data_IF_005364160828
#
_entry.id   IF_005364160828
#
_cell.length_a   1.000
_cell.length_b   1.000
_cell.length_c   1.000
_cell.angle_alpha   90.00
_cell.angle_beta   90.00
_cell.angle_gamma   90.00
#
_symmetry.space_group_name_H-M   'P 1'
#
loop_
_entity.id
_entity.type
_entity.pdbx_description
1 polymer ?
#
# COMPACT_ATOMS: atom_id res chain seq x y z
N UNK A 1 11.97 19.25 -4.61
CA UNK A 1 12.71 19.78 -4.40
C UNK A 1 13.54 18.72 -3.26
N UNK A 2 14.67 18.25 -3.18
CA UNK A 2 15.28 17.48 -2.50
C UNK A 2 15.70 18.15 -1.08
N UNK A 3 15.50 18.30 0.13
CA UNK A 3 16.58 18.89 0.82
C UNK A 3 17.37 18.27 2.23
N UNK A 4 18.67 17.74 1.90
CA UNK A 4 19.36 17.07 2.37
C UNK A 4 19.31 18.03 4.23
N UNK A 5 19.09 16.94 5.05
CA UNK A 5 19.51 16.93 6.49
C UNK A 5 18.41 15.74 7.35
N UNK A 6 18.45 15.95 8.24
CA UNK A 6 17.98 14.81 9.60
C UNK A 6 15.82 15.75 9.93
N UNK A 7 15.32 14.68 9.17
CA UNK A 7 13.80 14.73 9.65
C UNK A 7 13.69 15.39 10.98
N UNK A 8 14.49 14.38 12.30
CA UNK A 8 14.40 15.33 13.97
C UNK A 8 14.84 16.34 14.17
N UNK A 9 15.81 16.92 12.72
CA UNK A 9 16.03 18.39 13.43
C UNK A 9 15.47 19.52 12.58
N UNK A 10 14.93 18.47 11.34
CA UNK A 10 14.73 19.76 10.25
C UNK A 10 12.77 20.21 10.86
N UNK A 11 12.08 19.06 10.63
CA UNK A 11 11.18 19.57 11.06
C UNK A 11 10.61 20.21 12.16
N UNK A 12 10.97 20.07 13.20
CA UNK A 12 10.59 20.78 14.62
C UNK A 12 11.21 22.30 14.18
N UNK A 13 12.53 22.97 13.19
CA UNK A 13 12.36 24.08 12.85
C UNK A 13 11.08 24.59 11.86
N UNK A 14 11.10 23.59 11.26
CA UNK A 14 9.86 23.68 10.08
C UNK A 14 8.32 24.31 11.33
N UNK A 15 8.43 23.38 11.71
CA UNK A 15 7.09 23.64 12.92
C UNK A 15 7.32 25.36 13.53
N UNK A 16 8.46 25.31 14.17
CA UNK A 16 8.98 27.37 14.73
C UNK A 16 8.24 27.80 13.61
N UNK A 17 8.98 28.12 12.29
CA UNK A 17 8.59 28.80 11.36
C UNK A 17 7.15 28.74 10.85
N UNK A 18 6.61 27.94 11.01
CA UNK A 18 5.14 27.97 10.57
C UNK A 18 3.95 28.76 12.32
N UNK A 19 4.48 27.81 13.35
CA UNK A 19 4.16 28.92 14.43
C UNK A 19 4.42 30.74 14.23
N UNK A 20 5.28 31.18 13.56
CA UNK A 20 6.37 32.46 13.68
C UNK A 20 5.57 32.91 12.40
N UNK A 21 4.00 32.41 11.39
CA UNK A 21 3.89 31.87 11.01
C UNK A 21 4.21 33.02 9.25
N UNK A 22 5.51 32.02 8.88
CA UNK A 22 6.55 32.88 8.21
C UNK A 22 6.81 31.58 6.71
N UNK A 23 6.39 29.78 7.22
CA UNK A 23 6.00 29.63 6.40
C UNK A 23 5.09 28.18 6.33
N UNK A 24 4.17 27.62 6.40
CA UNK A 24 3.64 26.77 6.65
C UNK A 24 2.52 25.69 5.56
N UNK A 25 2.80 24.55 5.62
CA UNK A 25 2.72 23.54 4.65
C UNK A 25 1.12 23.40 4.73
N UNK A 26 1.17 22.75 3.31
CA UNK A 26 -0.76 22.17 2.98
C UNK A 26 -0.78 20.99 3.79
N UNK A 27 0.41 20.56 3.78
CA UNK A 27 0.07 18.92 4.48
C UNK A 27 1.19 18.42 4.74
N UNK A 28 1.37 17.32 5.95
CA UNK A 28 2.58 17.24 6.44
C UNK A 28 2.51 15.35 6.63
N UNK A 29 3.74 14.81 6.33
CA UNK A 29 3.61 13.16 6.78
C UNK A 29 4.99 13.06 6.75
N UNK A 30 5.23 11.50 6.93
CA UNK A 30 6.57 10.73 6.53
C UNK A 30 6.65 9.45 5.91
N UNK A 31 8.16 9.01 5.66
CA UNK A 31 7.98 7.57 4.85
C UNK A 31 9.50 7.19 5.20
N UNK A 32 10.05 8.00 6.53
CA UNK A 32 11.27 7.33 6.80
C UNK A 32 11.03 6.02 7.27
N UNK A 33 12.18 4.69 6.89
CA UNK A 33 11.98 3.53 7.44
C UNK A 33 12.09 3.55 8.88
N UNK A 34 10.99 3.84 9.89
CA UNK A 34 10.67 4.12 11.08
C UNK A 34 10.97 2.48 11.57
N UNK A 35 9.91 2.18 11.32
CA UNK A 35 9.76 0.45 11.18
C UNK A 35 11.04 -0.69 11.26
N UNK A 36 12.38 -0.05 11.27
CA UNK A 36 13.12 -0.44 11.96
C UNK A 36 14.29 0.17 11.86
N UNK A 37 14.17 -0.07 13.19
CA UNK A 37 15.47 1.76 14.15
C UNK A 37 16.63 1.27 13.84
N UNK A 38 17.29 0.00 13.68
CA UNK A 38 18.85 -0.04 12.66
C UNK A 38 18.94 0.51 11.44
N UNK A 39 18.27 -0.61 10.28
CA UNK A 39 18.84 -0.68 9.30
C UNK A 39 17.87 0.66 8.42
N UNK A 40 16.99 1.60 8.94
CA UNK A 40 15.61 2.71 8.61
C UNK A 40 16.13 3.82 9.24
N UNK A 41 16.12 4.33 10.19
CA UNK A 41 16.06 5.69 10.88
C UNK A 41 17.32 5.59 11.45
N UNK A 42 18.26 6.96 10.66
CA UNK A 42 19.26 7.81 10.96
C UNK A 42 19.09 8.95 12.04
N UNK A 43 19.79 8.56 13.53
CA UNK A 43 19.56 9.40 14.56
C UNK A 43 19.96 10.64 14.62
N UNK A 44 19.40 11.61 14.89
CA UNK A 44 19.70 12.96 15.37
C UNK A 44 20.78 13.36 15.70
N UNK A 45 22.09 14.31 15.52
CA UNK A 45 23.15 14.72 15.50
C UNK A 45 24.56 13.52 15.10
N UNK A 46 23.57 12.35 14.04
CA UNK A 46 24.72 11.17 13.69
C UNK A 46 24.61 11.67 12.04
N UNK A 47 25.83 11.39 11.77
CA UNK A 47 26.84 10.58 10.64
C UNK A 47 26.12 9.21 10.01
N UNK A 48 26.41 9.40 8.67
CA UNK A 48 25.52 7.97 8.05
C UNK A 48 26.78 6.74 8.56
N UNK A 49 28.21 7.45 8.17
CA UNK A 49 29.07 6.60 8.83
C UNK A 49 28.93 6.03 10.45
N UNK A 50 28.81 6.80 10.89
CA UNK A 50 28.77 6.47 12.93
C UNK A 50 27.60 5.50 13.00
N UNK A 51 26.39 5.87 12.01
CA UNK A 51 25.50 4.74 12.03
C UNK A 51 25.37 3.14 11.32
N UNK A 52 26.72 3.29 10.09
CA UNK A 52 26.57 2.64 9.47
C UNK A 52 27.51 1.40 10.12
N UNK A 53 28.55 1.95 11.08
CA UNK A 53 30.11 1.52 11.88
C UNK A 53 28.65 0.75 13.10
N UNK A 54 27.45 1.81 13.85
CA UNK A 54 26.86 0.99 14.77
C UNK A 54 25.83 -0.34 14.63
N UNK A 55 25.58 -0.28 12.91
CA UNK A 55 24.74 -1.13 12.12
C UNK A 55 25.10 -2.29 12.27
N UNK A 56 26.79 -2.74 11.80
CA UNK A 56 27.61 -3.40 11.36
C UNK A 56 28.23 -3.80 13.12
N UNK A 57 28.34 -3.12 14.47
CA UNK A 57 28.42 -3.14 15.68
C UNK A 57 28.06 -4.53 16.47
N UNK A 58 28.61 -4.62 17.23
CA UNK A 58 28.17 -5.61 18.73
C UNK A 58 26.93 -4.69 18.98
N UNK A 59 26.11 -6.10 19.62
CA UNK A 59 24.77 -5.70 20.25
C UNK A 59 24.66 -4.75 21.28
N UNK A 60 25.40 -3.96 21.97
CA UNK A 60 25.48 -2.99 22.63
C UNK A 60 25.39 -1.29 21.58
N UNK A 61 26.59 -2.09 20.63
CA UNK A 61 26.33 -0.77 19.82
C UNK A 61 25.11 -0.39 19.02
N UNK A 62 24.38 -1.92 18.49
CA UNK A 62 22.88 -2.07 17.98
C UNK A 62 22.07 -1.40 19.15
N UNK A 63 21.92 -1.59 19.93
CA UNK A 63 21.20 -0.77 21.08
C UNK A 63 21.44 0.70 21.17
N UNK A 64 22.50 0.90 21.32
CA UNK A 64 22.17 2.08 21.44
C UNK A 64 21.87 3.38 20.37
N UNK A 65 22.52 2.64 18.90
CA UNK A 65 21.73 3.31 17.44
C UNK A 65 20.04 3.02 17.98
N UNK A 66 19.61 1.70 18.21
CA UNK A 66 18.18 1.45 18.51
C UNK A 66 17.67 3.06 19.21
N UNK A 67 17.69 2.48 20.90
CA UNK A 67 17.83 3.94 21.70
C UNK A 67 17.88 5.39 20.71
N UNK A 68 18.94 5.96 20.56
CA UNK A 68 18.59 6.86 19.88
C UNK A 68 18.01 7.31 18.68
N UNK A 69 17.88 6.31 17.74
CA UNK A 69 16.54 5.85 16.53
C UNK A 69 15.18 6.58 17.28
N UNK A 70 15.04 5.33 17.96
CA UNK A 70 13.56 5.65 18.90
C UNK A 70 13.53 7.20 19.59
N UNK A 71 14.11 7.95 20.05
CA UNK A 71 13.99 9.42 20.72
C UNK A 71 14.45 10.01 19.84
N UNK A 72 15.10 10.20 18.34
CA UNK A 72 14.54 11.01 17.32
C UNK A 72 13.43 10.91 16.39
N UNK A 73 12.64 9.45 16.43
CA UNK A 73 11.53 9.80 15.95
C UNK A 73 10.26 10.00 16.81
N UNK A 74 10.28 10.13 18.23
CA UNK A 74 9.95 10.90 19.68
C UNK A 74 10.05 12.19 19.09
N UNK A 75 10.93 12.93 18.48
CA UNK A 75 11.19 14.53 18.43
C UNK A 75 10.40 14.81 17.27
N UNK A 76 10.57 13.61 16.15
CA UNK A 76 9.87 14.17 14.84
C UNK A 76 8.58 13.58 14.70
N UNK A 77 7.63 12.85 15.79
CA UNK A 77 6.67 12.98 15.96
C UNK A 77 6.29 14.19 16.61
N UNK A 78 6.53 14.67 17.96
CA UNK A 78 6.19 15.81 18.23
C UNK A 78 5.92 17.03 17.39
N UNK A 79 7.10 17.10 16.27
CA UNK A 79 7.04 18.36 15.29
C UNK A 79 5.58 18.11 14.60
N UNK A 80 5.45 16.86 13.84
CA UNK A 80 4.35 16.04 13.65
C UNK A 80 3.20 16.61 13.71
N UNK A 81 2.84 16.60 15.61
CA UNK A 81 1.60 16.68 16.27
C UNK A 81 1.65 18.66 16.86
N UNK A 82 2.94 19.15 16.23
CA UNK A 82 2.51 20.63 16.40
C UNK A 82 1.97 20.93 15.05
N UNK A 83 2.40 20.63 13.65
CA UNK A 83 1.67 20.76 12.63
C UNK A 83 0.03 20.70 12.57
N UNK A 84 -0.18 19.52 13.21
CA UNK A 84 -1.69 19.20 13.65
C UNK A 84 -2.12 19.63 14.63
N UNK A 85 -2.09 20.07 15.64
CA UNK A 85 -2.36 21.63 16.24
C UNK A 85 -2.69 22.86 15.70
N UNK A 86 -1.62 22.71 14.73
CA UNK A 86 -2.01 24.03 13.71
C UNK A 86 -3.18 24.32 13.47
N UNK A 87 -3.54 22.83 12.64
CA UNK A 87 -5.05 22.61 11.95
C UNK A 87 -3.82 22.42 10.57
N UNK A 88 -3.14 22.13 10.46
CA UNK A 88 -2.37 21.10 9.45
C UNK A 88 -2.81 19.92 9.15
N UNK A 89 -3.22 19.40 7.90
CA UNK A 89 -3.61 17.99 7.61
C UNK A 89 -2.09 17.33 8.04
N UNK A 90 -1.79 16.24 8.86
CA UNK A 90 -1.06 15.32 9.15
C UNK A 90 -1.51 13.94 9.00
N UNK A 91 -0.46 13.39 8.21
CA UNK A 91 -1.22 11.67 8.25
C UNK A 91 0.02 10.96 8.50
N UNK A 92 -0.24 9.65 9.40
CA UNK A 92 1.07 8.41 9.01
C UNK A 92 1.06 7.81 7.75
N UNK A 93 1.88 7.49 7.01
CA UNK A 93 2.11 6.97 5.90
C UNK A 93 3.19 5.43 5.47
N UNK A 94 2.30 4.90 7.10
CA UNK A 94 2.52 3.14 7.24
C UNK A 94 4.02 2.52 7.64
N UNK A 95 4.42 3.84 8.58
CA UNK A 95 5.85 3.05 8.76
C UNK A 95 5.97 2.74 10.20
N UNK A 96 5.06 3.26 10.98
CA UNK A 96 4.96 2.98 11.90
C UNK A 96 4.96 3.56 13.16
N UNK A 97 5.80 5.20 12.91
CA UNK A 97 6.53 6.29 13.50
C UNK A 97 5.80 6.70 14.36
N UNK A 98 4.63 6.44 14.64
CA UNK A 98 3.39 6.93 15.69
C UNK A 98 3.93 5.83 16.99
N UNK A 99 3.57 4.41 16.68
CA UNK A 99 4.02 3.22 17.75
C UNK A 99 5.43 3.91 18.17
N UNK A 100 6.39 3.89 17.51
CA UNK A 100 7.99 4.23 18.02
C UNK A 100 8.09 5.06 18.84
N UNK A 101 6.99 6.42 18.74
CA UNK A 101 7.00 7.68 19.34
C UNK A 101 6.00 6.92 20.69
N UNK A 102 5.26 6.51 20.61
CA UNK A 102 4.40 5.89 21.38
C UNK A 102 4.93 5.27 22.97
N UNK A 103 5.65 4.43 22.18
CA UNK A 103 6.30 3.50 23.20
C UNK A 103 7.26 4.28 23.95
N UNK A 104 8.04 5.73 23.36
CA UNK A 104 8.95 6.70 24.09
C UNK A 104 8.19 7.74 24.67
N UNK A 105 7.25 7.16 25.08
CA UNK A 105 6.17 8.55 26.28
C UNK A 105 5.61 9.30 25.62
N UNK A 106 5.45 9.47 23.82
CA UNK A 106 4.57 10.43 23.07
C UNK A 106 2.85 10.21 22.99
N UNK A 107 2.63 10.59 24.42
CA UNK A 107 1.14 9.72 24.51
C UNK A 107 -0.22 10.01 23.95
N UNK A 108 -0.43 10.98 23.12
CA UNK A 108 -0.66 11.59 21.85
C UNK A 108 -0.08 11.28 20.46
N UNK A 109 0.27 9.92 20.20
CA UNK A 109 0.89 10.10 18.94
C UNK A 109 0.44 9.83 17.94
N UNK A 110 -0.87 9.61 18.38
CA UNK A 110 -1.87 8.65 17.44
C UNK A 110 -2.86 10.05 17.06
N UNK A 111 -2.77 10.82 17.34
CA UNK A 111 -3.77 12.23 17.67
C UNK A 111 -4.05 12.28 15.88
N UNK A 112 -2.77 11.97 14.81
CA UNK A 112 -2.94 12.23 13.85
C UNK A 112 -3.39 10.73 13.30
N UNK A 113 -3.99 10.42 12.04
CA UNK A 113 -4.61 9.31 11.73
C UNK A 113 -3.96 8.82 10.43
N UNK A 114 -3.78 7.62 10.59
CA UNK A 114 -3.20 6.84 9.00
C UNK A 114 -3.65 7.55 7.87
N UNK A 115 -3.11 7.10 6.92
CA UNK A 115 -3.64 7.79 5.64
C UNK A 115 -4.76 6.53 5.13
N UNK A 116 -4.55 5.00 5.80
CA UNK A 116 -5.74 4.85 5.28
C UNK A 116 -7.27 4.79 5.86
N UNK A 117 -7.21 4.99 6.86
CA UNK A 117 -8.61 5.45 7.44
C UNK A 117 -8.79 6.98 6.99
N UNK A 118 -7.87 7.95 6.75
CA UNK A 118 -8.17 9.10 6.46
C UNK A 118 -8.53 9.44 4.85
N UNK A 119 -7.54 8.55 3.96
CA UNK A 119 -7.99 8.71 2.65
C UNK A 119 -8.26 7.54 1.95
N UNK A 120 -7.73 6.24 1.92
CA UNK A 120 -8.02 4.90 0.95
C UNK A 120 -8.92 4.19 1.28
N UNK A 121 -9.67 3.76 2.77
CA UNK A 121 -10.66 2.63 3.20
C UNK A 121 -11.67 3.29 1.90
N UNK A 122 -12.27 4.01 1.60
CA UNK A 122 -13.53 4.13 0.42
C UNK A 122 -12.65 3.50 -0.68
N UNK A 123 -11.89 3.52 -1.45
CA UNK A 123 -11.39 2.74 -2.53
C UNK A 123 -11.58 1.59 -2.09
N UNK A 124 -11.05 0.67 -0.79
CA UNK A 124 -10.89 -0.80 -0.46
C UNK A 124 -12.73 -1.39 -0.22
N UNK A 125 -13.47 -0.54 0.22
CA UNK A 125 -14.62 -0.77 0.19
C UNK A 125 -15.55 -1.06 -1.21
N UNK A 126 -14.34 -0.38 -2.26
CA UNK A 126 -14.95 -1.31 -3.95
C UNK A 126 -14.06 -1.97 -4.31
N UNK A 127 -12.90 -2.71 -3.78
CA UNK A 127 -12.01 -4.44 -4.29
C UNK A 127 -11.00 -2.67 -4.99
N UNK A 128 -10.57 -1.17 -4.84
CA UNK A 128 -9.52 -1.14 -5.43
C UNK A 128 -8.03 -1.30 -5.06
N UNK A 129 -7.38 -1.35 -5.57
CA UNK A 129 -5.85 -1.43 -4.39
C UNK A 129 -4.85 -0.95 -5.46
N UNK A 130 -3.60 -1.54 -5.22
CA UNK A 130 -2.40 -1.11 -6.45
C UNK A 130 -2.46 -2.32 -7.10
N UNK A 131 -3.38 -2.76 -8.16
CA UNK A 131 -3.35 -3.78 -9.30
C UNK A 131 -1.80 -3.23 -10.07
N UNK A 132 -1.39 -4.07 -10.74
CA UNK A 132 0.02 -4.13 -11.40
C UNK A 132 -0.04 -4.74 -12.77
N UNK A 133 0.29 -4.46 -13.22
CA UNK A 133 1.52 -5.78 -14.39
C UNK A 133 2.69 -5.45 -15.00
N UNK A 134 3.08 -6.47 -14.89
CA UNK A 134 4.92 -6.34 -15.44
C UNK A 134 4.55 -7.27 -17.24
N UNK A 135 5.33 -6.93 -18.08
CA UNK A 135 5.71 -7.19 -19.46
C UNK A 135 6.96 -8.23 -19.42
N UNK A 136 6.67 -9.37 -19.76
CA UNK A 136 7.68 -10.11 -19.23
C UNK A 136 9.13 -9.93 -21.11
N UNK A 137 8.37 -9.63 -21.93
CA UNK A 137 9.48 -8.83 -22.95
C UNK A 137 10.39 -8.38 -23.01
N UNK A 138 10.32 -7.22 -21.79
CA UNK A 138 11.00 -6.31 -21.85
C UNK A 138 10.68 -5.05 -22.61
N UNK A 139 9.72 -5.14 -23.72
CA UNK A 139 9.53 -4.35 -24.70
C UNK A 139 8.57 -3.42 -24.15
N UNK A 140 8.85 -1.99 -23.54
CA UNK A 140 8.12 -1.09 -23.67
C UNK A 140 6.29 -0.62 -23.99
N UNK A 141 6.47 -1.20 -25.47
CA UNK A 141 5.52 -0.95 -25.88
C UNK A 141 4.07 -1.90 -25.67
N UNK A 142 4.62 -2.99 -25.05
CA UNK A 142 3.79 -3.69 -24.04
C UNK A 142 2.99 -3.04 -23.12
N UNK A 143 3.51 -2.18 -22.55
CA UNK A 143 2.99 -1.51 -21.69
C UNK A 143 1.96 -0.44 -22.12
N UNK A 144 2.40 0.44 -23.57
CA UNK A 144 1.71 1.18 -23.63
C UNK A 144 0.20 0.47 -24.60
N UNK A 145 0.46 -0.47 -25.23
CA UNK A 145 -0.50 -1.02 -25.96
C UNK A 145 -1.83 -1.87 -24.40
N UNK A 146 -1.45 -1.76 -23.24
CA UNK A 146 -2.07 -2.15 -22.35
C UNK A 146 -2.90 -1.11 -21.46
N UNK A 147 -2.13 0.24 -21.32
CA UNK A 147 -2.61 1.45 -21.11
C UNK A 147 -3.68 2.00 -22.06
N UNK A 148 -3.88 1.28 -23.50
CA UNK A 148 -4.55 1.98 -24.45
C UNK A 148 -5.68 0.98 -24.24
N UNK A 149 -5.31 -0.68 -23.72
CA UNK A 149 -6.29 -1.32 -23.52
C UNK A 149 -7.42 -1.41 -22.16
N UNK A 150 -7.03 -0.73 -21.40
CA UNK A 150 -7.13 -0.25 -20.36
C UNK A 150 -8.29 1.20 -20.18
N UNK A 151 -7.87 1.90 -20.92
CA UNK A 151 -9.07 2.81 -21.57
C UNK A 151 -9.76 2.52 -22.55
N UNK A 152 -9.72 1.82 -23.18
CA UNK A 152 -10.99 1.07 -24.26
C UNK A 152 -11.61 0.16 -22.99
N UNK A 153 -11.76 -0.62 -22.08
CA UNK A 153 -12.07 -1.03 -21.35
C UNK A 153 -13.19 -0.44 -20.21
N UNK A 154 -12.59 0.78 -20.28
CA UNK A 154 -13.41 1.79 -19.01
C UNK A 154 -13.37 3.38 -19.03
N UNK A 155 -13.89 3.44 -20.31
CA UNK A 155 -13.90 4.64 -21.55
C UNK A 155 -14.38 5.73 -20.65
N UNK A 156 -15.32 5.65 -19.50
CA UNK A 156 -16.03 6.49 -18.44
C UNK A 156 -15.16 6.90 -17.31
N UNK A 157 -13.84 6.10 -17.34
CA UNK A 157 -13.24 6.83 -15.95
C UNK A 157 -11.93 7.78 -16.36
N UNK A 158 -12.67 8.94 -16.13
CA UNK A 158 -11.55 10.30 -16.49
C UNK A 158 -10.32 10.24 -15.84
N UNK A 159 -10.89 9.73 -14.42
CA UNK A 159 -9.16 9.76 -13.52
C UNK A 159 -8.64 8.72 -13.80
N UNK A 160 -9.00 7.78 -14.31
CA UNK A 160 -8.21 6.68 -14.52
C UNK A 160 -7.62 6.85 -15.77
N UNK A 161 -7.84 7.57 -16.84
CA UNK A 161 -7.30 7.96 -18.08
C UNK A 161 -6.27 9.34 -17.77
N UNK A 162 -6.59 10.16 -17.17
CA UNK A 162 -5.22 10.84 -16.75
C UNK A 162 -4.46 10.16 -15.56
N UNK A 163 -4.64 9.26 -14.96
CA UNK A 163 -3.64 8.97 -14.22
C UNK A 163 -2.90 8.05 -14.93
N UNK A 164 -2.52 6.81 -16.28
CA UNK A 164 -2.26 6.86 -17.44
C UNK A 164 -1.35 7.63 -18.46
N UNK A 165 -2.01 8.91 -18.28
CA UNK A 165 -1.03 9.98 -19.41
C UNK A 165 -0.36 10.40 -18.48
N UNK A 166 -0.28 10.61 -17.29
CA UNK A 166 0.50 11.03 -15.95
C UNK A 166 1.94 10.13 -16.01
N UNK A 167 1.04 8.90 -16.20
CA UNK A 167 2.00 7.87 -15.84
C UNK A 167 2.69 7.13 -16.99
N UNK A 168 2.71 7.85 -18.22
CA UNK A 168 3.35 7.54 -19.24
C UNK A 168 4.53 8.87 -19.83
N UNK A 169 3.85 10.18 -19.24
CA UNK A 169 4.85 11.28 -19.55
C UNK A 169 6.08 11.52 -18.31
N UNK A 170 5.19 10.96 -17.07
CA UNK A 170 6.30 11.21 -15.63
C UNK A 170 7.16 9.89 -14.92
N UNK A 171 6.74 8.80 -15.56
CA UNK A 171 7.14 7.62 -14.64
C UNK A 171 8.21 6.66 -15.60
N UNK A 172 9.27 6.90 -15.68
CA UNK A 172 10.11 6.09 -16.56
C UNK A 172 10.25 4.51 -15.55
N UNK A 173 10.68 3.56 -16.94
CA UNK A 173 10.65 2.00 -16.61
C UNK A 173 12.18 1.88 -15.89
N UNK A 174 11.41 1.03 -15.05
CA UNK A 174 12.81 0.38 -13.98
C UNK A 174 12.79 -1.31 -14.05
N UNK A 175 13.90 -1.36 -15.24
CA UNK A 175 13.96 -3.29 -15.38
C UNK A 175 12.86 -3.87 -16.52
N UNK A 176 12.46 -4.32 -16.08
CA UNK A 176 10.92 -4.99 -16.86
C UNK A 176 10.20 -3.91 -16.79
N UNK A 177 9.58 -3.41 -18.07
CA UNK A 177 8.52 -2.37 -18.32
C UNK A 177 7.42 -2.81 -17.27
N UNK A 178 6.40 -1.94 -16.65
CA UNK A 178 5.62 -2.06 -15.28
C UNK A 178 4.32 -1.18 -15.39
N UNK A 179 3.03 -1.88 -14.95
CA UNK A 179 2.54 -0.39 -14.93
C UNK A 179 1.78 -0.68 -13.80
N UNK A 180 1.16 0.22 -13.29
CA UNK A 180 0.44 0.28 -11.86
C UNK A 180 -1.21 1.13 -11.73
N UNK A 181 -2.14 0.50 -11.91
CA UNK A 181 -3.06 0.92 -12.01
C UNK A 181 -3.69 0.61 -11.42
N UNK A 182 -4.79 1.49 -10.43
CA UNK A 182 -5.72 1.18 -9.08
C UNK A 182 -7.36 0.54 -9.74
N UNK A 183 -7.63 -0.69 -9.88
CA UNK A 183 -8.39 -1.21 -10.34
C UNK A 183 -9.41 -1.91 -9.03
N UNK A 184 -11.08 -2.12 -9.62
CA UNK A 184 -11.96 -2.37 -8.45
C UNK A 184 -12.00 -3.88 -8.46
N UNK A 185 -12.87 -4.57 -7.71
CA UNK A 185 -13.50 -5.28 -8.24
C UNK A 185 -14.35 -5.36 -9.55
N UNK A 186 -15.24 -6.46 -10.56
CA UNK A 186 -15.34 -6.08 -11.64
C UNK A 186 -14.38 -5.39 -12.62
N UNK A 187 -12.95 -5.12 -12.40
CA UNK A 187 -12.34 -3.85 -13.18
C UNK A 187 -11.31 -5.06 -13.61
N UNK A 188 -10.32 -5.82 -12.22
CA UNK A 188 -9.48 -6.43 -12.13
C UNK A 188 -9.18 -7.62 -13.56
N UNK A 189 -10.73 -8.44 -13.25
CA UNK A 189 -10.47 -10.16 -14.08
C UNK A 189 -10.84 -9.17 -15.71
N UNK A 190 -11.42 -8.28 -15.81
CA UNK A 190 -12.05 -8.05 -17.36
C UNK A 190 -10.28 -7.49 -18.15
N UNK A 191 -9.60 -6.74 -17.21
CA UNK A 191 -8.24 -6.37 -17.59
C UNK A 191 -7.32 -7.46 -18.04
N UNK A 192 -7.63 -8.53 -17.29
CA UNK A 192 -6.60 -10.03 -17.21
C UNK A 192 -7.11 -10.52 -18.10
N UNK A 193 -8.38 -10.68 -18.55
CA UNK A 193 -9.13 -11.18 -19.73
C UNK A 193 -8.16 -10.60 -20.75
N UNK A 194 -8.65 -9.26 -21.38
CA UNK A 194 -8.17 -8.54 -21.95
C UNK A 194 -6.48 -8.52 -22.50
N UNK A 195 -5.70 -8.99 -21.40
CA UNK A 195 -4.49 -8.85 -21.39
C UNK A 195 -4.54 -10.28 -21.79
N UNK A 196 -4.56 -11.43 -21.69
CA UNK A 196 -4.42 -12.46 -21.86
C UNK A 196 -4.90 -12.73 -23.55
N UNK A 197 -6.07 -12.36 -23.77
CA UNK A 197 -6.66 -12.48 -25.04
C UNK A 197 -5.15 -11.04 -26.00
N UNK A 198 -4.99 -10.57 -25.71
CA UNK A 198 -3.79 -9.91 -26.21
C UNK A 198 -2.14 -10.55 -26.88
N UNK A 199 -2.00 -11.14 -25.52
CA UNK A 199 -0.92 -12.10 -25.66
C UNK A 199 -1.00 -13.34 -26.80
N UNK A 200 -3.02 -13.71 -26.98
CA UNK A 200 -2.79 -15.00 -27.18
C UNK A 200 -3.01 -14.22 -28.83
N UNK A 201 -3.24 -13.24 -29.21
CA UNK A 201 -2.82 -12.70 -30.72
C UNK A 201 -2.06 -12.28 -31.06
N UNK A 202 -1.26 -11.83 -30.34
CA UNK A 202 0.07 -11.55 -30.51
C UNK A 202 0.56 -9.76 -30.27
N UNK A 203 -0.92 -9.35 -30.15
CA UNK A 203 -1.29 -7.88 -29.92
C UNK A 203 0.07 -7.06 -28.99
N UNK A 204 0.42 -8.04 -27.66
CA UNK A 204 1.29 -8.55 -26.82
C UNK A 204 2.27 -9.24 -27.39
N UNK A 205 3.49 -8.80 -27.23
CA UNK A 205 4.69 -9.86 -27.39
C UNK A 205 5.20 -11.01 -26.66
N UNK A 206 4.45 -11.19 -25.60
CA UNK A 206 5.30 -11.90 -24.25
C UNK A 206 4.23 -12.29 -23.44
N UNK A 207 4.19 -13.06 -22.97
CA UNK A 207 3.27 -13.17 -21.30
C UNK A 207 3.47 -11.71 -20.81
N UNK A 208 2.21 -11.45 -20.14
CA UNK A 208 2.35 -10.70 -19.11
C UNK A 208 2.19 -10.96 -17.38
N UNK A 209 2.69 -10.60 -16.84
CA UNK A 209 2.42 -10.55 -15.11
C UNK A 209 1.68 -10.01 -14.42
N UNK A 210 0.71 -10.21 -14.05
CA UNK A 210 -0.63 -9.64 -13.19
C UNK A 210 0.34 -9.86 -11.47
N UNK A 211 -0.03 -8.61 -10.63
CA UNK A 211 -0.08 -8.97 -9.34
C UNK A 211 0.00 -7.79 -8.68
N UNK A 212 0.36 -7.62 -7.13
CA UNK A 212 -0.36 -6.20 -6.20
C UNK A 212 1.00 -6.18 -5.50
N UNK A 213 1.19 -5.32 -4.75
CA UNK A 213 1.26 -4.97 -3.16
C UNK A 213 0.76 -6.10 -2.44
N UNK A 214 0.87 -6.35 -0.99
CA UNK A 214 0.32 -7.01 -0.24
C UNK A 214 -0.15 -6.03 0.51
N UNK A 215 -0.39 -4.76 0.45
CA UNK A 215 -1.08 -3.64 0.80
C UNK A 215 -2.43 -3.75 -0.20
N UNK A 216 -3.51 -4.24 -0.04
CA UNK A 216 -4.64 -4.19 -0.69
C UNK A 216 -6.17 -4.35 0.04
N UNK A 217 -7.14 -4.53 -0.36
CA UNK A 217 -8.70 -4.04 0.14
C UNK A 217 -8.66 -5.52 1.23
N UNK A 218 -8.35 -6.39 0.79
CA UNK A 218 -8.81 -8.15 1.08
C UNK A 218 -7.05 -8.90 1.82
N UNK A 219 -6.31 -8.27 1.64
CA UNK A 219 -4.27 -9.10 1.79
C UNK A 219 -3.95 -8.67 3.22
N UNK A 220 -4.72 -7.77 4.11
CA UNK A 220 -3.68 -7.30 4.82
C UNK A 220 -4.36 -7.11 6.23
N UNK A 221 -3.72 -7.51 7.43
CA UNK A 221 -4.14 -6.82 9.04
C UNK A 221 -2.93 -6.45 9.70
N UNK A 222 -3.33 -4.80 9.50
CA UNK A 222 -2.19 -4.01 10.27
C UNK A 222 -2.65 -2.71 10.74
N UNK A 223 -2.92 -3.08 12.44
CA UNK A 223 -3.88 -1.94 13.69
C UNK A 223 -3.62 -0.56 12.55
N UNK A 224 -1.88 -0.36 12.27
CA UNK A 224 -1.07 0.44 12.49
C UNK A 224 -1.13 1.28 11.58
N UNK A 225 -1.92 1.02 10.10
CA UNK A 225 -1.53 0.94 9.24
C UNK A 225 -3.16 0.95 8.13
N UNK A 226 -3.36 -0.15 7.35
CA UNK A 226 -4.41 -0.80 6.58
C UNK A 226 -5.80 -0.57 7.14
N UNK A 227 -5.36 -1.61 8.52
CA UNK A 227 -6.84 -2.06 9.21
C UNK A 227 -6.75 -1.27 10.43
N UNK A 228 -6.00 -0.26 10.72
CA UNK A 228 -6.49 0.70 11.45
C UNK A 228 -7.94 1.47 11.53
N UNK A 229 -8.14 1.51 12.64
CA UNK A 229 -9.22 2.04 13.03
C UNK A 229 -10.66 1.38 12.40
N UNK A 230 -10.83 0.04 12.03
CA UNK A 230 -12.21 0.00 11.66
C UNK A 230 -13.43 -0.32 12.25
N UNK A 231 -14.58 -0.04 11.16
CA UNK A 231 -15.84 0.93 11.85
C UNK A 231 -16.23 -0.23 12.84
N UNK A 232 -15.68 -1.71 13.52
CA UNK A 232 -16.63 -2.66 14.55
C UNK A 232 -15.47 -2.70 15.35
N UNK A 233 -14.62 -2.34 15.07
CA UNK A 233 -12.88 -2.84 15.88
C UNK A 233 -11.79 -3.94 15.39
N UNK A 234 -12.43 -4.22 14.58
CA UNK A 234 -11.62 -5.93 13.96
C UNK A 234 -10.36 -5.25 13.49
N UNK A 235 -9.95 -4.60 13.80
CA UNK A 235 -8.19 -3.89 13.44
C UNK A 235 -7.17 -5.18 13.32
N UNK A 236 -6.95 -6.39 14.35
CA UNK A 236 -6.65 -6.95 14.42
C UNK A 236 -6.34 -8.62 14.14
N UNK A 237 -7.87 -8.68 13.45
CA UNK A 237 -8.09 -9.91 12.94
C UNK A 237 -7.61 -10.41 11.96
N UNK A 238 -6.73 -11.45 11.86
CA UNK A 238 -5.50 -11.83 10.61
C UNK A 238 -6.52 -13.18 10.13
N UNK A 239 -7.44 -13.44 10.34
CA UNK A 239 -8.03 -14.51 9.49
C UNK A 239 -8.01 -14.04 8.11
N UNK A 240 -8.63 -12.67 7.82
CA UNK A 240 -8.79 -12.19 6.27
C UNK A 240 -7.44 -12.56 5.25
N UNK A 241 -6.13 -11.83 5.62
CA UNK A 241 -4.95 -12.26 4.70
C UNK A 241 -4.82 -13.78 4.38
N UNK A 242 -5.15 -14.80 5.60
CA UNK A 242 -4.75 -15.80 5.40
C UNK A 242 -5.76 -16.73 4.37
N UNK A 243 -7.39 -16.33 4.77
CA UNK A 243 -7.94 -16.46 3.86
C UNK A 243 -7.89 -15.98 2.11
N UNK A 244 -7.39 -14.81 2.03
CA UNK A 244 -7.14 -14.73 0.98
C UNK A 244 -5.84 -14.93 0.10
N UNK A 245 -4.92 -15.66 1.04
CA UNK A 245 -4.27 -16.70 0.40
C UNK A 245 -4.21 -17.95 -0.15
N UNK A 246 -5.25 -18.65 1.09
CA UNK A 246 -5.51 -20.20 0.60
C UNK A 246 -6.73 -20.07 -0.62
N UNK A 247 -7.90 -18.86 -0.57
CA UNK A 247 -8.74 -18.53 -1.77
C UNK A 247 -7.61 -18.39 -3.37
N UNK A 248 -6.81 -17.44 -2.77
CA UNK A 248 -5.87 -17.29 -4.51
C UNK A 248 -5.07 -18.23 -4.74
N UNK A 249 -4.95 -19.22 -3.87
CA UNK A 249 -4.50 -20.63 -4.13
C UNK A 249 -5.12 -21.72 -4.62
N UNK A 250 -5.93 -21.77 -3.74
CA UNK A 250 -7.07 -22.65 -4.72
C UNK A 250 -7.99 -22.06 -5.84
N UNK A 251 -7.67 -21.05 -6.38
CA UNK A 251 -8.61 -20.40 -7.40
C UNK A 251 -7.26 -20.16 -8.66
N UNK A 252 -6.38 -21.06 -8.41
CA UNK A 252 -4.87 -21.10 -9.34
C UNK A 252 -4.38 -19.87 -9.63
N UNK A 253 -3.93 -19.08 -8.63
CA UNK A 253 -2.70 -18.25 -8.73
C UNK A 253 -1.53 -18.89 -9.61
N UNK A 254 -0.49 -18.29 -10.18
CA UNK A 254 0.49 -18.51 -10.61
C UNK A 254 1.50 -19.26 -9.00
N UNK A 255 1.87 -17.82 -8.10
CA UNK A 255 2.24 -17.75 -6.88
C UNK A 255 1.39 -16.89 -5.88
N UNK A 256 1.42 -17.55 -4.76
CA UNK A 256 0.93 -16.81 -3.41
C UNK A 256 2.17 -16.77 -2.38
N UNK A 257 2.08 -15.85 -1.76
CA UNK A 257 2.89 -15.79 -0.81
C UNK A 257 2.13 -14.96 0.67
N UNK A 258 2.49 -15.60 1.99
CA UNK A 258 2.08 -15.53 3.11
C UNK A 258 3.49 -14.67 3.66
N UNK A 259 3.31 -13.31 4.12
CA UNK A 259 4.25 -12.96 5.10
C UNK A 259 3.46 -12.30 6.59
N UNK A 260 4.81 -11.34 7.41
CA UNK A 260 4.90 -10.87 8.55
C UNK A 260 5.65 -10.09 8.97
N UNK A 261 5.01 -8.63 9.53
CA UNK A 261 6.17 -7.65 9.37
C UNK A 261 6.23 -6.59 8.26
N UNK A 262 5.73 -7.01 7.34
CA UNK A 262 6.14 -5.78 5.93
C UNK A 262 5.48 -4.33 6.14
N UNK A 263 6.06 -3.46 5.76
CA UNK A 263 6.13 -2.60 6.48
C UNK A 263 5.94 -1.73 7.56
N UNK A 264 4.80 -1.77 8.62
CA UNK A 264 5.33 -1.64 9.89
C UNK A 264 6.13 -2.58 10.45
N UNK A 265 7.02 -3.18 10.06
CA UNK A 265 8.01 -4.35 11.29
C UNK A 265 7.20 -5.28 11.98
N UNK A 266 7.84 -6.35 12.63
CA UNK A 266 7.59 -7.60 12.81
C UNK A 266 7.03 -7.21 14.34
N UNK A 267 5.92 -8.34 14.54
CA UNK A 267 4.63 -7.86 15.36
C UNK A 267 3.23 -7.43 14.94
N UNK A 268 3.48 -5.86 14.03
CA UNK A 268 2.46 -4.89 13.29
C UNK A 268 1.65 -5.74 11.92
N UNK A 269 1.82 -6.87 11.58
CA UNK A 269 1.52 -7.02 10.34
C UNK A 269 1.04 -8.45 9.82
N UNK A 270 0.39 -8.85 9.57
CA UNK A 270 0.00 -10.18 8.59
C UNK A 270 -0.13 -9.92 7.24
N UNK A 271 0.14 -10.22 5.82
CA UNK A 271 -0.39 -10.24 4.71
C UNK A 271 -0.28 -10.64 3.53
N UNK A 272 -0.73 -11.22 2.58
CA UNK A 272 -0.49 -11.87 1.73
C UNK A 272 -0.52 -11.37 0.16
N UNK A 273 -0.05 -11.94 -0.84
CA UNK A 273 0.48 -11.75 -2.12
C UNK A 273 0.18 -12.60 -3.06
N UNK A 274 -0.44 -12.00 -4.00
CA UNK A 274 -0.90 -12.76 -5.43
C UNK A 274 -0.23 -12.48 -6.57
N UNK A 275 0.23 -13.55 -6.91
CA UNK A 275 0.55 -13.04 -8.85
C UNK A 275 -0.10 -14.10 -9.60
N UNK A 276 -0.07 -14.04 -10.90
CA UNK A 276 -0.83 -14.87 -12.08
C UNK A 276 -0.03 -14.44 -13.54
N UNK A 277 0.14 -15.39 -14.26
CA UNK A 277 0.62 -15.16 -15.81
C UNK A 277 -0.82 -14.75 -16.76
N UNK A 278 -1.02 -14.21 -17.25
CA UNK A 278 -1.37 -14.03 -18.93
C UNK A 278 -0.34 -14.38 -19.74
N UNK A 279 -0.54 -16.26 -20.30
CA UNK A 279 0.19 -16.35 -20.88
C UNK A 279 -0.51 -16.78 -22.28
N UNK A 280 -1.52 -16.44 -22.69
CA UNK A 280 -2.30 -16.65 -23.77
C UNK A 280 -3.09 -17.97 -23.64
N UNK A 281 -3.36 -18.87 -23.13
CA UNK A 281 -3.81 -19.97 -22.75
C UNK A 281 -5.72 -19.56 -22.20
N UNK A 282 -6.38 -20.68 -22.58
CA UNK A 282 -7.72 -20.80 -21.60
C UNK A 282 -7.82 -21.71 -20.57
N UNK A 283 -6.41 -22.04 -20.34
CA UNK A 283 -6.40 -22.38 -18.72
C UNK A 283 -6.06 -20.94 -18.18
N UNK A 284 -5.27 -20.37 -18.53
CA UNK A 284 -4.65 -19.32 -17.64
C UNK A 284 -6.26 -18.33 -17.96
N UNK A 285 -7.10 -18.36 -18.96
CA UNK A 285 -7.96 -17.06 -18.97
C UNK A 285 -9.02 -18.14 -17.89
N UNK A 286 -9.22 -19.49 -17.53
CA UNK A 286 -10.22 -19.41 -16.50
C UNK A 286 -9.37 -19.21 -15.15
N UNK A 287 -8.58 -19.49 -14.81
CA UNK A 287 -7.56 -19.06 -13.30
C UNK A 287 -8.35 -17.20 -13.45
N UNK A 288 -7.56 -16.48 -14.31
CA UNK A 288 -7.68 -15.02 -13.94
C UNK A 288 -8.84 -14.55 -13.34
N UNK A 289 -10.36 -14.92 -14.68
CA UNK A 289 -11.24 -14.89 -14.34
C UNK A 289 -12.32 -15.30 -12.76
N UNK A 290 -11.41 -16.60 -12.16
CA UNK A 290 -11.79 -16.57 -10.82
C UNK A 290 -10.55 -15.90 -9.54
N UNK A 291 -9.24 -15.72 -9.58
CA UNK A 291 -8.26 -15.26 -9.25
C UNK A 291 -8.99 -13.92 -9.24
N UNK A 292 -8.81 -12.86 -10.14
CA UNK A 292 -8.91 -11.99 -10.33
C UNK A 292 -10.35 -10.63 -9.90
N UNK A 293 -11.36 -12.37 -9.66
CA UNK A 293 -12.41 -12.09 -9.34
C UNK A 293 -12.61 -11.77 -7.32
N UNK A 294 -11.95 -13.06 -7.11
CA UNK A 294 -12.06 -13.70 -5.82
C UNK A 294 -10.91 -12.36 -4.82
N UNK A 295 -9.68 -12.34 -5.27
CA UNK A 295 -9.04 -11.55 -4.16
C UNK A 295 -9.72 -10.13 -4.16
N UNK A 296 -9.61 -9.12 -4.91
CA UNK A 296 -10.62 -8.11 -5.13
C UNK A 296 -12.10 -8.25 -3.80
N UNK A 297 -12.80 -9.22 -4.61
CA UNK A 297 -13.74 -9.93 -3.32
C UNK A 297 -13.86 -10.15 -2.05
N UNK A 298 -12.41 -10.52 -1.54
CA UNK A 298 -12.61 -10.95 -0.01
C UNK A 298 -12.79 -9.23 0.07
N UNK A 299 -11.29 -8.65 -0.34
CA UNK A 299 -11.52 -6.82 0.44
C UNK A 299 -12.86 -6.47 0.32
N UNK A 300 -13.78 -6.31 -0.47
CA UNK A 300 -15.42 -5.75 -0.45
C UNK A 300 -15.70 -6.84 0.81
N UNK A 301 -15.98 -8.17 0.89
CA UNK A 301 -16.11 -9.47 1.69
C UNK A 301 -15.75 -8.86 3.27
N UNK A 302 -14.24 -8.67 3.54
CA UNK A 302 -13.84 -8.24 4.57
C UNK A 302 -14.61 -6.70 5.11
N UNK A 303 -14.55 -5.31 4.34
CA UNK A 303 -15.39 -4.18 4.67
C UNK A 303 -16.31 -4.07 4.92
N UNK A 304 -17.42 -5.50 3.90
CA UNK A 304 -19.14 -5.22 4.23
C UNK A 304 -19.05 -5.88 5.59
N UNK A 305 -18.49 -7.45 5.81
CA UNK A 305 -18.29 -7.75 7.17
C UNK A 305 -18.00 -6.12 8.19
N UNK A 306 -17.04 -5.67 8.45
CA UNK A 306 -16.81 -4.60 9.68
C UNK A 306 -17.94 -4.04 8.91
N UNK A 307 -19.21 -3.81 8.45
CA UNK A 307 -20.31 -2.57 8.44
C UNK A 307 -20.02 -1.87 7.18
N UNK A 308 -19.15 -1.56 6.47
CA UNK A 308 -18.78 -0.44 5.79
C UNK A 308 -20.32 -0.26 5.08
N UNK A 309 -21.23 0.63 4.27
CA UNK A 309 -22.09 0.89 3.74
C UNK A 309 -21.72 0.62 2.19
N UNK A 310 -20.25 1.64 1.79
CA UNK A 310 -20.11 1.28 0.43
C UNK A 310 -19.32 -0.04 0.08
N UNK A 311 -19.44 -0.97 1.38
CA UNK A 311 -18.60 -2.49 0.54
C UNK A 311 -19.69 -3.22 0.31
N UNK A 312 -21.04 -3.03 1.40
CA UNK A 312 -22.23 -3.65 1.59
C UNK A 312 -23.17 -3.12 0.18
N UNK A 313 -23.14 -2.46 -0.58
CA UNK A 313 -23.60 -1.99 -1.51
C UNK A 313 -22.76 -2.73 -3.07
N UNK A 314 -21.13 -2.27 -3.04
CA UNK A 314 -20.80 -2.67 -4.33
C UNK A 314 -20.46 -4.57 -4.02
N UNK A 315 -21.01 -5.07 -2.65
CA UNK A 315 -21.45 -6.25 -2.74
C UNK A 315 -22.31 -6.88 -3.36
N UNK A 316 -23.68 -6.34 -3.22
CA UNK A 316 -24.76 -6.26 -3.96
C UNK A 316 -24.85 -6.35 -5.54
N UNK A 317 -24.50 -4.93 -5.78
CA UNK A 317 -23.39 -4.62 -7.12
C UNK A 317 -23.48 -5.84 -8.03
N UNK A 318 -22.52 -5.95 -7.32
CA UNK A 318 -21.32 -7.54 -7.94
C UNK A 318 -22.29 -8.75 -7.80
N UNK A 319 -23.56 -9.17 -6.86
CA UNK A 319 -23.83 -10.33 -6.83
C UNK A 319 -22.83 -10.95 -5.97
N UNK A 320 -21.91 -10.56 -4.81
CA UNK A 320 -21.19 -11.39 -3.74
C UNK A 320 -21.99 -12.53 -3.17
N UNK A 321 -21.84 -13.45 -2.98
CA UNK A 321 -22.54 -14.79 -2.06
C UNK A 321 -21.47 -14.70 -0.99
N UNK A 322 -22.29 -13.88 0.00
CA UNK A 322 -21.54 -13.28 1.36
C UNK A 322 -23.00 -13.84 2.60
N UNK A 323 -22.68 -15.26 3.22
CA UNK A 323 -23.90 -15.91 3.54
C UNK A 323 -24.46 -15.24 4.74
N UNK A 324 -23.61 -14.80 5.66
CA UNK A 324 -24.67 -13.74 6.48
C UNK A 324 -24.65 -12.22 6.58
N UNK A 325 -24.90 -11.77 4.93
CA UNK A 325 -25.30 -10.14 4.54
C UNK A 325 -26.15 -10.67 3.40
N UNK A 326 -26.12 -11.19 2.36
CA UNK A 326 -27.18 -11.71 1.14
C UNK A 326 -27.73 -13.02 1.19
N UNK A 327 -27.67 -14.10 2.57
CA UNK A 327 -27.74 -14.97 2.51
C UNK A 327 -29.29 -14.98 3.50
#
# INVERSE_FOLDING_TARGET
>A
VGLLGNAAELLPRFAELAKAGIARPSAVTDQTSAHDLINGYLPAGWTLAQWESARRGNPAQQQALTRAAAASCATHVNAMLAFHRMGVPTIDYGNNIRQVALDQGVRDAFAFPGFVPACIRPLFCQGKGPFRWVALSGDPEDIYRTDAKIKELFPEDAHLHDWLDQARDRIAFQGLPARICWLGLGQRHRAALAFNEMVRTGELTAPIVIGRDHLDCGSVASPNRETEAMRDGSDAVSDWPLLNALLATSGGATWVSLHHGGGVGMGFSQHSGVVIVCDGTDAAARRLEHVLWNDPATGVMRHADAGYETALQCAREHGLNLPAITG
#
